data_IF_099798882516
#
_entry.id   IF_099798882516
#
_cell.length_a   1.000
_cell.length_b   1.000
_cell.length_c   1.000
_cell.angle_alpha   90.00
_cell.angle_beta   90.00
_cell.angle_gamma   90.00
#
_symmetry.space_group_name_H-M   'P 1'
#
loop_
_entity.id
_entity.type
_entity.pdbx_description
1 polymer ?
#
# COMPACT_ATOMS: atom_id res chain seq x y z
N UNK A 1 9.88 8.89 -9.42
CA UNK A 1 10.10 7.39 -9.09
C UNK A 1 10.79 6.79 -10.04
N UNK A 2 11.06 5.64 -9.96
CA UNK A 2 12.43 5.08 -10.25
C UNK A 2 12.54 3.87 -11.69
N UNK A 3 11.28 3.83 -12.46
CA UNK A 3 11.27 2.99 -13.00
C UNK A 3 12.32 2.68 -14.08
N UNK A 4 12.84 1.54 -14.56
CA UNK A 4 13.82 1.17 -15.60
C UNK A 4 13.50 2.06 -16.74
N UNK A 5 14.61 2.27 -17.63
CA UNK A 5 14.27 3.20 -18.84
C UNK A 5 13.74 2.46 -20.06
N UNK A 6 12.86 3.15 -20.42
CA UNK A 6 12.01 2.67 -21.37
C UNK A 6 10.37 2.09 -20.88
N UNK A 7 10.32 1.37 -19.52
CA UNK A 7 9.48 1.17 -19.08
C UNK A 7 8.57 2.28 -18.25
N UNK A 8 6.75 2.11 -18.83
CA UNK A 8 6.15 2.87 -17.94
C UNK A 8 5.53 1.73 -16.71
N UNK A 9 5.47 2.35 -15.66
CA UNK A 9 5.37 1.74 -14.48
C UNK A 9 3.75 2.27 -13.97
N UNK A 10 3.19 1.58 -13.24
CA UNK A 10 1.82 2.07 -12.55
C UNK A 10 2.33 2.18 -11.03
N UNK A 11 1.89 3.23 -10.51
CA UNK A 11 2.17 3.35 -8.87
C UNK A 11 0.71 3.79 -8.40
N UNK A 12 0.30 2.57 -7.79
CA UNK A 12 -0.93 2.40 -7.24
C UNK A 12 -0.88 2.67 -5.53
N UNK A 13 -1.28 3.81 -5.26
CA UNK A 13 -1.80 4.80 -3.86
C UNK A 13 -2.95 4.45 -4.06
N UNK A 14 -2.91 3.74 -2.55
CA UNK A 14 -4.26 2.93 -1.65
C UNK A 14 -4.45 3.40 -0.57
N UNK A 15 -5.68 4.15 -0.08
CA UNK A 15 -6.05 4.12 0.97
C UNK A 15 -7.15 2.99 1.53
N UNK A 16 -6.90 2.31 2.91
CA UNK A 16 -7.78 1.45 3.62
C UNK A 16 -8.31 1.85 4.97
N UNK A 17 -9.43 2.01 5.12
CA UNK A 17 -9.77 2.41 6.21
C UNK A 17 -10.36 1.19 7.06
N UNK A 18 -9.30 0.67 8.15
CA UNK A 18 -9.39 0.19 9.15
C UNK A 18 -10.52 -0.02 10.34
N UNK A 19 -11.09 -1.35 11.22
CA UNK A 19 -11.65 -1.34 12.20
C UNK A 19 -11.06 -1.14 13.60
N UNK A 20 -9.66 -0.75 13.63
CA UNK A 20 -8.72 -0.60 14.20
C UNK A 20 -8.25 0.46 14.42
N UNK A 21 -8.05 0.96 15.65
CA UNK A 21 -7.23 2.51 15.85
C UNK A 21 -5.76 2.57 15.44
N UNK A 22 -4.79 0.96 15.59
CA UNK A 22 -3.70 1.00 15.73
C UNK A 22 -3.33 -0.48 15.05
N UNK A 23 -2.10 -0.64 14.50
CA UNK A 23 -1.97 -1.66 13.73
C UNK A 23 -0.46 -1.92 14.85
N UNK A 24 -0.45 -3.51 15.06
CA UNK A 24 0.47 -3.74 15.81
C UNK A 24 2.03 -4.04 14.89
N UNK A 25 2.59 -3.22 14.32
CA UNK A 25 3.90 -2.65 13.46
C UNK A 25 4.86 -1.84 14.13
N UNK A 26 5.73 -1.75 13.89
CA UNK A 26 7.02 -0.99 14.37
C UNK A 26 7.71 -0.24 12.97
N UNK A 27 8.51 0.66 12.80
CA UNK A 27 9.18 1.07 11.85
C UNK A 27 10.23 0.34 10.95
N UNK A 28 10.37 -1.18 11.00
CA UNK A 28 11.08 -2.21 10.38
C UNK A 28 9.90 -3.22 9.83
N UNK A 29 8.48 -2.95 9.90
CA UNK A 29 8.11 -3.93 9.45
C UNK A 29 7.70 -4.24 8.02
N UNK A 30 7.92 -4.74 7.23
CA UNK A 30 8.08 -5.21 5.80
C UNK A 30 6.61 -5.01 5.34
N UNK A 31 6.72 -4.23 4.43
CA UNK A 31 5.44 -4.12 3.88
C UNK A 31 4.06 -5.11 3.11
N UNK A 32 4.94 -6.65 3.00
CA UNK A 32 3.93 -7.64 3.25
C UNK A 32 3.46 -8.11 4.52
N UNK A 33 3.93 -7.91 6.01
CA UNK A 33 3.71 -7.49 7.54
C UNK A 33 2.69 -6.57 7.19
N UNK A 34 2.43 -5.90 7.04
CA UNK A 34 1.65 -4.24 6.92
C UNK A 34 0.76 -4.73 6.23
N UNK A 35 0.49 -5.24 4.79
CA UNK A 35 -0.52 -5.67 4.32
C UNK A 35 -1.24 -7.08 4.59
N UNK A 36 -0.62 -7.85 5.77
CA UNK A 36 -0.86 -8.99 6.11
C UNK A 36 -2.22 -8.57 7.21
N UNK A 37 -1.52 -7.53 8.31
CA UNK A 37 -2.60 -6.78 8.93
C UNK A 37 -4.03 -6.20 8.09
N UNK A 38 -3.74 -5.04 7.87
CA UNK A 38 -4.25 -4.54 6.78
C UNK A 38 -5.72 -5.23 6.25
N UNK A 39 -4.91 -6.96 5.47
CA UNK A 39 -5.94 -7.83 4.97
C UNK A 39 -6.96 -7.95 6.11
N UNK A 40 -6.94 -8.20 7.34
CA UNK A 40 -7.46 -8.31 8.05
C UNK A 40 -8.68 -7.50 8.80
N UNK A 41 -7.81 -6.32 8.72
CA UNK A 41 -8.52 -5.33 9.43
C UNK A 41 -9.49 -4.10 8.49
N UNK A 42 -9.25 -4.77 7.29
CA UNK A 42 -9.99 -3.53 6.39
C UNK A 42 -11.13 -3.86 6.14
N UNK A 43 -11.89 -2.77 6.50
CA UNK A 43 -13.71 -2.32 6.14
C UNK A 43 -13.55 -2.21 4.83
N UNK A 44 -12.74 -0.74 4.06
CA UNK A 44 -12.91 -0.88 2.59
C UNK A 44 -11.28 -0.41 2.51
N UNK A 45 -11.69 0.00 0.69
CA UNK A 45 -10.37 0.82 -0.08
C UNK A 45 -10.58 1.65 -0.95
N UNK A 46 -9.41 2.34 -1.02
CA UNK A 46 -9.73 3.30 -2.45
C UNK A 46 -8.52 3.22 -3.06
N UNK A 47 -7.98 3.31 -4.66
CA UNK A 47 -7.05 3.45 -5.17
C UNK A 47 -7.20 5.01 -6.41
N UNK A 48 -5.81 5.38 -6.48
CA UNK A 48 -5.61 5.87 -7.34
C UNK A 48 -4.43 5.78 -8.27
N UNK A 49 -4.25 5.30 -9.54
CA UNK A 49 -2.92 4.76 -10.22
C UNK A 49 -2.58 5.68 -11.09
N UNK A 50 -0.96 6.32 -10.31
CA UNK A 50 -0.23 7.03 -11.36
C UNK A 50 0.28 6.66 -12.49
N UNK A 51 0.70 6.87 -13.80
CA UNK A 51 1.69 6.32 -14.95
C UNK A 51 3.00 6.75 -14.61
N UNK A 52 4.36 6.59 -14.73
CA UNK A 52 5.66 7.15 -14.92
C UNK A 52 6.64 6.36 -15.61
N UNK A 53 7.48 7.21 -16.21
CA UNK A 53 8.46 6.79 -17.04
C UNK A 53 9.84 6.72 -16.81
#
# INVERSE_FOLDING_TARGET
AAPPKGETHRYIFTVHALDVERLDVDEDASGAMVGFNVHFHSLASASITAMFS
#
